data_IF_594772392507
#
_entry.id   IF_594772392507
#
_cell.length_a   1.000
_cell.length_b   1.000
_cell.length_c   1.000
_cell.angle_alpha   90.00
_cell.angle_beta   90.00
_cell.angle_gamma   90.00
#
_symmetry.space_group_name_H-M   'P 1'
#
loop_
_entity.id
_entity.type
_entity.pdbx_description
1 polymer ?
#
# COMPACT_ATOMS: atom_id res chain seq x y z
N UNK A 1 -9.36 -5.28 6.72
CA UNK A 1 -9.28 -4.01 5.08
C UNK A 1 -9.99 -3.20 5.47
N UNK A 2 -11.11 -3.32 5.47
CA UNK A 2 -12.58 -2.79 5.52
C UNK A 2 -12.42 -1.18 6.28
N UNK A 3 -11.91 -1.82 7.50
CA UNK A 3 -12.06 -0.46 8.57
C UNK A 3 -10.79 0.46 8.32
N UNK A 4 -9.68 -0.27 7.76
CA UNK A 4 -8.05 0.66 7.49
C UNK A 4 -8.48 1.65 6.29
N UNK A 5 -9.30 1.45 5.50
CA UNK A 5 -9.86 1.71 4.24
C UNK A 5 -11.05 3.06 4.60
N UNK A 6 -12.35 2.80 5.44
CA UNK A 6 -12.55 3.75 6.07
C UNK A 6 -11.84 4.62 6.37
N UNK A 7 -10.86 4.26 7.41
CA UNK A 7 -9.64 5.64 8.36
C UNK A 7 -9.12 6.11 7.34
N UNK A 8 -9.15 5.87 6.43
CA UNK A 8 -8.07 6.37 5.40
C UNK A 8 -8.98 7.62 4.50
N UNK A 9 -10.08 6.91 3.94
CA UNK A 9 -11.41 7.55 3.34
C UNK A 9 -11.92 9.16 4.44
N UNK A 10 -12.03 8.83 5.61
CA UNK A 10 -12.27 10.11 6.27
C UNK A 10 -11.38 10.95 6.45
N UNK A 11 -10.25 10.44 6.40
CA UNK A 11 -8.68 11.25 6.11
C UNK A 11 -8.59 12.64 4.80
N UNK A 12 -9.15 11.72 4.06
CA UNK A 12 -8.97 12.44 2.48
C UNK A 12 -10.31 13.11 2.31
N UNK A 13 -11.08 12.74 2.84
CA UNK A 13 -12.33 13.43 2.00
C UNK A 13 -12.48 14.42 3.40
N UNK A 14 -11.68 15.22 4.70
CA UNK A 14 -11.77 16.09 5.36
C UNK A 14 -11.72 17.43 4.51
N UNK A 15 -12.23 18.25 4.60
CA UNK A 15 -12.04 19.74 4.36
C UNK A 15 -11.32 20.64 5.54
N UNK A 16 -9.77 20.87 5.31
CA UNK A 16 -8.97 20.61 4.23
C UNK A 16 -8.66 19.04 4.14
N UNK A 17 -8.42 18.46 3.59
CA UNK A 17 -8.11 17.10 3.71
C UNK A 17 -6.48 16.78 4.08
N UNK A 18 -6.70 15.05 4.50
CA UNK A 18 -5.57 15.14 5.52
C UNK A 18 -4.76 13.81 5.02
N UNK A 19 -3.67 13.73 4.52
CA UNK A 19 -2.46 12.61 4.12
C UNK A 19 -1.94 12.09 5.21
N UNK A 20 -2.15 10.71 5.36
CA UNK A 20 -1.36 10.25 6.44
C UNK A 20 0.12 9.75 6.54
N UNK A 21 0.59 9.18 5.06
CA UNK A 21 1.66 9.66 5.17
C UNK A 21 2.94 8.27 6.11
N UNK A 22 2.09 7.57 6.64
CA UNK A 22 2.59 6.57 7.16
C UNK A 22 2.00 5.65 7.43
N UNK A 23 0.84 4.84 6.42
CA UNK A 23 0.55 4.23 6.72
C UNK A 23 1.49 2.95 6.74
N UNK A 24 0.91 1.64 7.79
CA UNK A 24 1.79 0.26 7.81
C UNK A 24 1.05 -0.43 9.26
N UNK A 25 1.63 -1.81 8.74
CA UNK A 25 0.89 -2.39 9.68
C UNK A 25 0.87 -2.44 11.33
N UNK A 26 2.45 -1.70 11.55
CA UNK A 26 2.84 -1.28 13.01
C UNK A 26 1.83 -0.16 13.59
N UNK A 27 1.23 0.54 12.70
CA UNK A 27 0.16 1.88 12.73
C UNK A 27 -1.14 1.22 12.63
N UNK A 28 -1.38 0.30 12.69
CA UNK A 28 -2.84 -0.20 12.69
C UNK A 28 -2.74 -1.40 14.09
N UNK A 29 -4.12 -0.03 14.78
CA UNK A 29 -4.12 -1.08 16.41
C UNK A 29 -5.41 -1.78 15.86
N UNK A 30 -5.84 -3.13 16.89
CA UNK A 30 -7.05 -3.91 16.67
C UNK A 30 -7.19 -3.51 17.76
N UNK A 31 -8.73 -3.11 17.91
CA UNK A 31 -9.34 -2.89 19.30
C UNK A 31 -9.52 -4.36 19.91
N UNK A 32 -10.31 -4.37 21.29
CA UNK A 32 -10.95 -5.74 21.74
C UNK A 32 -12.32 -5.91 21.08
N UNK A 33 -12.87 -5.13 19.95
CA UNK A 33 -14.11 -5.44 19.56
C UNK A 33 -13.80 -5.81 18.03
N UNK A 34 -11.97 -6.60 17.82
CA UNK A 34 -11.89 -6.84 16.33
C UNK A 34 -11.62 -5.34 15.15
N UNK A 35 -11.86 -4.03 16.02
CA UNK A 35 -11.84 -3.11 14.77
C UNK A 35 -10.81 -2.49 14.65
N UNK A 36 -10.25 -2.37 13.27
CA UNK A 36 -9.10 -1.74 12.69
C UNK A 36 -8.47 -0.42 12.94
N UNK A 37 -7.89 -0.03 13.69
CA UNK A 37 -7.96 1.56 13.54
C UNK A 37 -6.69 1.81 13.62
N UNK A 38 -6.70 2.98 12.44
CA UNK A 38 -5.19 4.07 12.24
C UNK A 38 -4.85 4.95 13.15
N UNK A 39 -3.13 4.84 13.38
CA UNK A 39 -2.93 5.72 14.58
C UNK A 39 -1.42 6.19 13.73
N UNK A 40 -1.05 7.32 14.53
CA UNK A 40 0.62 7.65 14.57
C UNK A 40 0.34 8.75 13.26
N UNK A 41 -0.36 9.62 13.47
CA UNK A 41 -0.27 11.06 13.11
C UNK A 41 0.56 11.67 12.80
N UNK A 42 2.10 11.52 13.69
CA UNK A 42 3.08 12.37 13.94
C UNK A 42 3.66 12.94 12.09
N UNK A 43 3.27 12.07 11.54
CA UNK A 43 3.56 12.25 9.93
C UNK A 43 2.77 13.20 9.19
N UNK A 44 1.65 13.28 9.50
CA UNK A 44 -0.24 13.25 9.05
C UNK A 44 -0.18 15.06 8.68
N UNK A 45 -0.28 15.41 7.20
CA UNK A 45 -0.32 16.60 6.74
C UNK A 45 -1.54 16.84 6.15
N UNK A 46 -1.79 18.22 6.80
CA UNK A 46 -3.34 18.72 6.32
C UNK A 46 -3.02 19.36 4.80
N UNK A 47 -3.68 18.79 3.22
CA UNK A 47 -3.46 19.58 2.34
C UNK A 47 -4.70 20.89 2.28
N UNK A 48 -3.93 21.85 1.86
CA UNK A 48 -4.88 23.24 2.57
C UNK A 48 -5.39 23.49 0.96
N UNK A 49 -4.72 23.12 0.13
CA UNK A 49 -5.48 23.56 -1.60
C UNK A 49 -5.73 21.90 -2.60
N UNK A 50 -6.70 21.91 -3.26
CA UNK A 50 -6.88 20.52 -3.93
C UNK A 50 -5.78 20.75 -4.98
N UNK A 51 -5.19 21.74 -5.47
CA UNK A 51 -4.12 21.92 -6.29
C UNK A 51 -2.54 21.58 -5.70
N UNK A 52 -2.62 22.05 -4.54
CA UNK A 52 -1.16 22.21 -3.62
C UNK A 52 -0.57 21.00 -3.35
N UNK A 53 0.27 20.27 -3.53
CA UNK A 53 1.29 19.37 -4.06
C UNK A 53 2.29 18.88 -2.96
N UNK A 54 2.04 18.61 -2.03
CA UNK A 54 3.03 18.27 -0.51
C UNK A 54 4.50 17.91 -1.33
N UNK A 55 5.33 18.38 -0.37
CA UNK A 55 6.73 18.54 -0.50
C UNK A 55 7.69 18.18 0.52
N UNK A 56 7.53 17.02 0.83
CA UNK A 56 8.41 16.44 2.17
C UNK A 56 8.53 14.76 1.87
N UNK A 57 9.66 14.19 1.62
CA UNK A 57 10.09 12.70 1.88
C UNK A 57 10.46 12.34 3.51
N UNK A 58 8.84 11.53 3.48
CA UNK A 58 8.68 11.06 5.28
C UNK A 58 8.30 9.53 4.90
N UNK A 59 8.30 8.90 6.12
CA UNK A 59 7.44 7.51 6.16
C UNK A 59 8.41 6.31 6.18
N UNK A 60 7.94 5.38 6.53
CA UNK A 60 8.65 4.35 6.41
C UNK A 60 8.65 3.23 4.73
N UNK A 61 10.11 3.17 4.41
CA UNK A 61 10.12 2.98 3.08
C UNK A 61 10.09 2.09 2.20
N UNK A 62 9.62 0.73 3.29
CA UNK A 62 8.72 -0.50 2.84
C UNK A 62 7.49 -0.23 2.55
N UNK A 63 6.51 0.69 3.15
CA UNK A 63 5.33 0.86 2.46
C UNK A 63 5.25 2.25 1.49
N UNK A 64 6.14 3.08 1.29
CA UNK A 64 6.54 4.73 0.87
C UNK A 64 6.13 4.05 -0.97
N UNK A 65 5.00 5.00 -1.48
CA UNK A 65 4.81 5.38 -2.62
C UNK A 65 5.75 5.66 -3.43
N UNK A 66 6.06 5.50 -4.54
CA UNK A 66 7.41 5.72 -5.46
C UNK A 66 7.49 6.93 -5.72
N UNK A 67 6.22 7.99 -5.91
CA UNK A 67 6.63 9.37 -6.36
C UNK A 67 6.99 9.88 -4.97
N UNK A 68 7.43 9.54 -3.78
CA UNK A 68 7.81 10.05 -2.32
C UNK A 68 9.28 10.36 -2.79
N UNK A 69 9.86 9.59 -3.56
CA UNK A 69 11.42 9.63 -3.93
C UNK A 69 12.06 10.24 -4.70
N UNK A 70 11.39 10.75 -5.22
CA UNK A 70 12.20 12.19 -5.63
C UNK A 70 12.64 13.26 -4.94
N UNK A 71 13.72 13.43 -5.39
CA UNK A 71 14.13 14.72 -4.97
C UNK A 71 13.02 15.75 -3.85
N UNK A 72 12.20 16.26 -5.07
CA UNK A 72 11.26 17.38 -5.22
C UNK A 72 10.01 16.75 -5.35
N UNK A 73 9.69 15.64 -4.09
CA UNK A 73 8.22 15.16 -4.15
C UNK A 73 6.59 15.94 -4.88
N UNK A 74 6.34 15.58 -5.24
CA UNK A 74 4.87 15.81 -5.48
C UNK A 74 3.62 15.42 -5.77
N UNK A 75 3.14 15.04 -4.79
CA UNK A 75 1.89 13.90 -4.74
C UNK A 75 1.10 14.25 -3.84
N UNK A 76 -0.29 13.43 -3.50
CA UNK A 76 -1.08 13.89 -2.66
C UNK A 76 -1.80 12.61 -1.81
N UNK A 77 -2.91 12.24 -1.78
CA UNK A 77 -3.39 11.25 -0.68
C UNK A 77 -3.28 10.21 -1.57
N UNK A 78 -3.46 9.64 -3.23
CA UNK A 78 -3.06 8.70 -3.39
C UNK A 78 -1.53 7.71 -3.07
N UNK A 79 -0.50 8.90 -2.26
CA UNK A 79 0.24 8.00 -1.28
C UNK A 79 -0.03 6.70 -0.74
N UNK A 80 -1.09 7.24 0.43
CA UNK A 80 -1.99 6.38 1.53
C UNK A 80 -2.53 5.44 0.42
N UNK A 81 -2.89 5.61 -0.54
CA UNK A 81 -3.93 4.29 -0.97
C UNK A 81 -2.71 3.54 -1.51
N UNK A 82 -1.79 3.27 -1.47
CA UNK A 82 -0.26 2.56 -2.28
C UNK A 82 0.15 2.01 -0.75
N UNK A 83 0.43 2.60 -0.46
CA UNK A 83 1.00 2.01 1.20
C UNK A 83 -0.47 1.26 2.08
N UNK A 84 -1.44 1.36 1.83
CA UNK A 84 -2.81 1.16 2.36
C UNK A 84 -2.63 -0.52 1.33
N UNK A 85 -2.19 -0.71 0.23
CA UNK A 85 -1.89 -1.90 -0.75
C UNK A 85 -1.25 -2.81 -0.12
N UNK A 86 0.80 -2.32 0.06
CA UNK A 86 0.98 -3.23 1.24
C UNK A 86 0.58 -3.90 2.25
N UNK A 87 -0.06 -3.06 3.51
CA UNK A 87 -0.87 -3.41 4.07
C UNK A 87 -1.69 -4.34 3.86
N UNK A 88 -3.05 -4.45 2.64
CA UNK A 88 -3.55 -5.38 2.51
C UNK A 88 -2.85 -6.84 2.08
N UNK A 89 -1.68 -6.56 1.50
CA UNK A 89 -0.40 -7.38 0.81
C UNK A 89 -0.55 -8.00 2.28
N UNK A 90 0.36 -7.63 3.51
CA UNK A 90 0.46 -8.76 4.63
C UNK A 90 -0.51 -9.21 5.13
N UNK A 91 -1.58 -8.86 5.01
CA UNK A 91 -3.06 -9.12 5.52
C UNK A 91 -3.55 -10.77 4.53
N UNK A 92 -3.64 -10.63 3.66
CA UNK A 92 -3.59 -11.64 2.56
C UNK A 92 -2.29 -12.64 2.78
N UNK A 93 -1.00 -12.98 3.88
CA UNK A 93 -0.93 -13.80 3.82
C UNK A 93 -0.60 -14.15 5.42
N UNK A 94 -1.85 -14.17 5.74
CA UNK A 94 -2.57 -14.76 7.41
C UNK A 94 -2.16 -15.99 7.30
N UNK A 95 -2.36 -16.74 6.46
CA UNK A 95 -2.39 -18.25 6.77
C UNK A 95 -1.18 -18.49 6.41
N UNK A 96 0.22 -18.10 6.21
CA UNK A 96 1.39 -18.45 5.98
C UNK A 96 1.97 -18.37 7.10
N UNK A 97 2.52 -19.11 7.63
CA UNK A 97 3.98 -19.47 8.99
C UNK A 97 4.78 -18.47 8.73
N UNK A 98 5.38 -18.26 7.83
CA UNK A 98 6.38 -17.44 7.27
C UNK A 98 6.06 -15.92 6.89
N UNK A 99 5.35 -15.33 7.66
CA UNK A 99 5.03 -13.86 7.37
C UNK A 99 5.72 -12.73 6.47
N UNK A 100 5.93 -12.35 5.76
CA UNK A 100 6.75 -11.54 5.24
C UNK A 100 6.21 -9.83 5.33
N UNK A 101 7.03 -8.65 5.85
CA UNK A 101 7.09 -7.85 5.35
C UNK A 101 7.54 -6.69 3.77
N UNK A 102 6.41 -5.62 3.50
CA UNK A 102 7.29 -5.62 2.11
C UNK A 102 8.61 -5.30 2.10
N UNK A 103 8.98 -5.91 0.97
CA UNK A 103 10.70 -5.87 0.80
C UNK A 103 12.04 -6.71 1.75
N UNK A 104 11.14 -7.42 2.63
CA UNK A 104 11.90 -8.00 3.90
C UNK A 104 13.31 -8.80 3.03
N UNK A 105 14.62 -8.43 3.28
CA UNK A 105 15.89 -8.51 3.32
C UNK A 105 16.55 -7.54 2.54
N UNK A 106 15.44 -6.36 2.01
CA UNK A 106 16.38 -5.52 0.90
C UNK A 106 16.36 -3.93 1.78
N UNK A 107 17.80 -3.64 1.76
CA UNK A 107 18.02 -2.40 2.24
C UNK A 107 16.84 -1.27 1.90
N UNK A 108 17.19 0.01 2.08
CA UNK A 108 16.44 1.37 1.45
C UNK A 108 16.79 1.25 -0.17
N UNK A 109 18.20 1.52 -0.08
CA UNK A 109 18.42 1.64 -1.47
C UNK A 109 18.27 0.40 -2.53
N UNK A 110 18.14 -0.61 -2.07
CA UNK A 110 17.69 -1.72 -3.31
C UNK A 110 16.45 -1.22 -2.93
N UNK A 111 15.21 -1.56 -2.21
CA UNK A 111 14.26 -0.80 -2.55
C UNK A 111 13.95 0.05 -3.53
N UNK A 112 14.52 1.48 -3.09
CA UNK A 112 14.44 2.61 -3.94
C UNK A 112 14.59 2.06 -5.53
N UNK A 113 15.52 1.56 -5.88
CA UNK A 113 15.97 0.89 -7.41
C UNK A 113 15.15 0.30 -8.15
N UNK A 114 15.02 -1.02 -6.59
CA UNK A 114 13.64 -1.65 -7.63
C UNK A 114 12.18 -0.97 -7.53
N UNK A 115 11.74 -0.02 -6.93
CA UNK A 115 10.22 0.10 -6.93
C UNK A 115 10.12 1.48 -7.69
N UNK A 116 11.40 2.55 -7.57
CA UNK A 116 11.27 3.43 -8.58
C UNK A 116 12.09 4.13 -9.36
N UNK A 117 13.34 2.93 -9.66
CA UNK A 117 13.87 3.13 -11.03
C UNK A 117 13.07 1.75 -11.93
N UNK A 118 13.15 0.54 -11.62
CA UNK A 118 13.03 -0.16 -12.01
C UNK A 118 11.26 -0.56 -12.24
N UNK A 119 10.15 0.09 -11.55
CA UNK A 119 8.82 0.07 -11.16
C UNK A 119 8.40 -1.30 -10.74
N UNK A 120 9.49 -1.89 -9.83
CA UNK A 120 9.01 -3.22 -9.74
C UNK A 120 8.03 -3.79 -8.19
N UNK A 121 7.16 -5.04 -8.00
CA UNK A 121 6.65 -4.65 -6.95
C UNK A 121 6.99 -5.86 -6.62
N UNK A 122 6.54 -5.69 -4.40
CA UNK A 122 7.01 -6.44 -4.09
C UNK A 122 6.78 -8.42 -4.25
N UNK A 123 7.58 -9.01 -4.22
CA UNK A 123 7.60 -10.34 -4.65
C UNK A 123 7.51 -11.41 -3.25
N UNK A 124 6.10 -12.50 -3.31
CA UNK A 124 6.69 -13.17 -2.60
C UNK A 124 7.31 -14.35 -3.18
N UNK A 125 8.46 -14.58 -2.96
CA UNK A 125 8.94 -15.55 -3.84
C UNK A 125 9.99 -16.76 -2.68
N UNK A 126 9.57 -18.00 -2.67
CA UNK A 126 10.36 -18.77 -2.02
C UNK A 126 11.56 -19.59 -2.36
N UNK A 127 11.84 -19.03 -3.69
CA UNK A 127 12.97 -19.58 -4.12
C UNK A 127 14.10 -18.80 -5.10
N UNK A 128 14.80 -18.13 -4.69
CA UNK A 128 15.57 -17.63 -5.86
C UNK A 128 16.34 -16.32 -4.96
N UNK A 129 17.83 -16.96 -4.24
CA UNK A 129 18.52 -15.68 -4.12
C UNK A 129 19.83 -15.86 -4.75
N UNK A 130 19.64 -16.87 -5.90
CA UNK A 130 20.85 -17.16 -7.06
C UNK A 130 20.64 -16.47 -8.23
N UNK A 131 19.97 -15.90 -8.57
CA UNK A 131 20.41 -14.93 -9.86
C UNK A 131 19.80 -13.77 -10.04
N UNK A 132 20.98 -12.97 -9.62
CA UNK A 132 20.79 -11.78 -9.77
C UNK A 132 21.88 -10.87 -10.63
N UNK A 133 22.21 -11.59 -12.07
CA UNK A 133 22.62 -11.15 -12.96
C UNK A 133 21.73 -11.93 -14.77
N UNK A 134 20.72 -11.85 -14.72
CA UNK A 134 19.99 -11.27 -15.40
C UNK A 134 18.77 -10.38 -16.15
N UNK A 135 19.22 -9.27 -17.25
CA UNK A 135 18.51 -8.62 -17.35
C UNK A 135 17.18 -8.96 -18.34
N UNK A 136 15.93 -9.58 -17.07
CA UNK A 136 14.35 -9.46 -17.44
C UNK A 136 13.46 -8.85 -16.46
N UNK A 137 12.68 -8.10 -17.02
CA UNK A 137 11.47 -7.44 -16.03
C UNK A 137 11.42 -8.26 -15.26
N UNK A 138 11.76 -8.43 -13.85
CA UNK A 138 10.83 -9.22 -12.77
C UNK A 138 9.27 -9.23 -12.60
N UNK A 139 8.83 -10.46 -12.75
CA UNK A 139 7.43 -10.43 -12.82
C UNK A 139 7.02 -9.90 -11.43
N UNK A 140 5.84 -9.00 -11.70
CA UNK A 140 5.07 -8.93 -10.57
C UNK A 140 4.91 -9.44 -9.71
N UNK A 141 4.62 -9.13 -8.19
CA UNK A 141 4.05 -10.11 -7.26
C UNK A 141 3.38 -11.35 -8.02
N UNK A 142 3.90 -12.59 -7.55
CA UNK A 142 3.18 -13.60 -8.15
C UNK A 142 1.96 -13.61 -6.72
N UNK A 143 0.70 -13.16 -7.11
CA UNK A 143 -0.64 -13.38 -6.61
C UNK A 143 -0.96 -14.69 -7.01
N UNK A 144 -0.78 -15.19 -7.79
CA UNK A 144 -1.24 -16.55 -8.15
C UNK A 144 -1.46 -17.59 -6.86
N UNK A 145 -0.42 -17.31 -6.30
CA UNK A 145 -0.57 -18.19 -4.84
C UNK A 145 -1.79 -18.02 -4.15
N UNK A 146 -2.07 -16.69 -3.99
CA UNK A 146 -3.12 -15.76 -3.15
C UNK A 146 -4.00 -15.72 -4.13
N UNK A 147 -4.27 -15.97 -5.25
CA UNK A 147 -5.91 -15.70 -6.09
C UNK A 147 -6.38 -17.32 -5.31
N UNK A 148 -5.36 -18.67 -5.21
CA UNK A 148 -5.90 -19.67 -4.85
C UNK A 148 -7.14 -19.47 -3.40
N UNK A 149 -6.53 -18.35 -2.65
CA UNK A 149 -7.08 -18.19 -0.79
C UNK A 149 -8.22 -16.76 -0.85
N UNK A 150 -7.57 -16.37 -1.79
CA UNK A 150 -8.79 -14.70 -1.68
C UNK A 150 -9.66 -14.83 -2.99
N UNK A 151 -10.76 -14.24 -2.51
CA UNK A 151 -11.77 -13.67 -4.22
C UNK A 151 -10.73 -12.61 -5.25
N UNK A 152 -10.64 -13.65 -6.69
CA UNK A 152 -9.99 -12.83 -7.33
C UNK A 152 -10.01 -11.05 -7.40
N UNK A 153 -11.16 -10.72 -6.95
CA UNK A 153 -11.59 -9.07 -6.99
C UNK A 153 -10.83 -8.54 -5.91
N UNK A 154 -10.77 -9.09 -4.76
CA UNK A 154 -9.45 -8.58 -3.56
C UNK A 154 -8.21 -8.23 -4.29
N UNK A 155 -7.76 -9.08 -4.60
CA UNK A 155 -6.05 -9.68 -5.57
C UNK A 155 -6.66 -8.19 -6.64
N UNK A 156 -7.32 -7.98 -7.42
CA UNK A 156 -6.87 -7.37 -8.44
C UNK A 156 -7.54 -5.83 -7.84
N UNK A 157 -8.03 -5.48 -6.73
CA UNK A 157 -8.13 -4.18 -5.85
C UNK A 157 -6.70 -3.83 -5.65
N UNK A 158 -6.38 -4.60 -4.55
CA UNK A 158 -4.48 -4.26 -4.53
C UNK A 158 -3.47 -3.89 -5.40
N UNK A 159 -3.88 -4.86 -6.36
CA UNK A 159 -3.16 -4.73 -7.46
C UNK A 159 -3.61 -3.19 -8.57
N UNK A 160 -4.76 -2.84 -8.20
CA UNK A 160 -5.12 -1.49 -8.68
C UNK A 160 -4.44 0.01 -7.87
N UNK A 161 -4.39 -0.37 -6.59
CA UNK A 161 -4.07 0.40 -5.17
C UNK A 161 -2.52 0.26 -5.57
N UNK A 162 -1.46 -0.35 -5.93
CA UNK A 162 -0.23 -0.09 -5.71
C UNK A 162 0.08 0.08 -7.03
N UNK A 163 -0.43 0.71 -8.17
CA UNK A 163 0.07 1.17 -9.30
C UNK A 163 0.81 1.96 -9.63
N UNK A 164 2.07 2.06 -10.46
CA UNK A 164 3.03 3.06 -10.52
C UNK A 164 2.77 4.59 -10.32
N UNK A 165 1.98 4.64 -11.37
CA UNK A 165 1.28 6.02 -11.62
C UNK A 165 -0.15 6.34 -10.67
N UNK A 166 0.28 7.26 -9.63
CA UNK A 166 -1.00 7.55 -8.94
C UNK A 166 -1.93 7.86 -9.52
N UNK A 167 -2.20 8.31 -10.57
CA UNK A 167 -3.65 8.43 -11.50
C UNK A 167 -4.30 7.22 -11.38
N UNK A 168 -3.64 6.06 -11.89
CA UNK A 168 -4.39 4.82 -12.15
C UNK A 168 -4.63 4.42 -11.02
N UNK A 169 -4.32 4.63 -9.31
CA UNK A 169 -4.88 4.24 -8.08
C UNK A 169 -6.44 4.60 -8.17
N UNK A 170 -6.99 3.91 -7.57
CA UNK A 170 -8.26 4.52 -6.93
C UNK A 170 -8.11 5.46 -6.02
N UNK A 171 -9.16 6.36 -5.47
CA UNK A 171 -9.31 6.43 -4.24
C UNK A 171 -10.03 5.71 -3.19
N UNK A 172 -9.31 6.39 -2.32
CA UNK A 172 -10.26 5.79 -0.65
C UNK A 172 -11.79 5.57 -0.64
N UNK A 173 -12.41 6.44 -1.28
CA UNK A 173 -13.73 6.12 -1.53
C UNK A 173 -13.98 5.17 -2.31
N UNK A 174 -13.39 4.54 -3.23
CA UNK A 174 -13.78 3.79 -4.45
C UNK A 174 -13.24 2.32 -3.68
N UNK A 175 -12.35 2.17 -3.01
CA UNK A 175 -11.92 1.39 -2.02
C UNK A 175 -12.83 0.66 -1.22
N UNK A 176 -13.49 1.78 -0.28
CA UNK A 176 -14.31 1.29 0.65
C UNK A 176 -15.93 0.94 -0.15
N UNK A 177 -16.04 1.45 -1.08
CA UNK A 177 -16.85 1.05 -1.84
C UNK A 177 -17.23 -0.73 -2.66
N UNK A 178 -15.61 -0.72 -3.17
CA UNK A 178 -15.50 -2.07 -3.49
C UNK A 178 -15.18 -3.30 -2.80
N UNK A 179 -14.83 -3.11 -1.26
CA UNK A 179 -14.41 -3.91 -0.02
C UNK A 179 -16.05 -4.05 0.68
N UNK A 180 -17.32 -3.18 0.56
CA UNK A 180 -18.22 -3.55 1.03
C UNK A 180 -19.10 -4.33 0.31
N UNK A 181 -19.51 -4.17 -1.35
CA UNK A 181 -19.67 -4.69 -2.01
C UNK A 181 -19.13 -6.10 -1.79
N UNK A 182 -18.22 -6.77 -1.53
CA UNK A 182 -17.49 -7.64 -1.72
C UNK A 182 -18.14 -8.36 -0.37
N UNK A 183 -17.55 -7.46 0.94
CA UNK A 183 -18.20 -8.46 1.97
C UNK A 183 -20.31 -8.24 2.38
N UNK A 184 -21.10 -7.84 1.58
CA UNK A 184 -22.47 -8.40 0.98
C UNK A 184 -22.49 -9.44 0.34
N UNK A 185 -21.69 -9.74 -0.56
CA UNK A 185 -21.47 -10.53 -1.30
C UNK A 185 -21.30 -12.08 -1.18
N UNK A 186 -20.17 -12.07 -0.04
CA UNK A 186 -19.81 -13.22 0.95
C UNK A 186 -19.46 -12.86 1.85
N UNK A 187 -20.75 -12.90 2.51
CA UNK A 187 -21.52 -13.12 3.79
C UNK A 187 -22.60 -13.82 3.98
#
# INVERSE_FOLDING_TARGET
MLDIARGLEYLHTRKPSVIHRDCKSSNILITSRGVAKITDFGLAKVKESTRSMVRSVVGTVNWQAPELWHPHPKYNHKVDVFSCAMVYWEIMQWHNPNKKYPWEGMNEHAIYDAVGAKKQRCVLNHHTIDRLLSYAPLPRPSVSGLRKLWCPEIVDLVERMWQHDPQDRPTMTEVVHELEHLVRRYR
#
